data_IF_022019413701
#
_entry.id   IF_022019413701
#
_cell.length_a   1.000
_cell.length_b   1.000
_cell.length_c   1.000
_cell.angle_alpha   90.00
_cell.angle_beta   90.00
_cell.angle_gamma   90.00
#
_symmetry.space_group_name_H-M   'P 1'
#
loop_
_entity.id
_entity.type
_entity.pdbx_description
1 polymer ?
#
# COMPACT_ATOMS: atom_id res chain seq x y z
N UNK A 1 21.05 -1.79 17.89
CA UNK A 1 19.42 -1.67 16.98
C UNK A 1 18.22 -1.66 17.92
N UNK A 2 18.52 -2.87 18.82
CA UNK A 2 17.39 -3.62 19.92
C UNK A 2 16.88 -2.50 20.39
N UNK A 3 16.78 -1.29 20.84
CA UNK A 3 16.20 -0.70 21.54
C UNK A 3 15.35 0.04 20.87
N UNK A 4 15.17 0.39 19.42
CA UNK A 4 14.05 1.38 18.73
C UNK A 4 12.86 0.50 18.73
N UNK A 5 13.49 -1.30 18.41
CA UNK A 5 12.63 -2.35 17.95
C UNK A 5 11.72 -2.28 19.14
N UNK A 6 12.57 -2.59 20.58
CA UNK A 6 12.15 -2.47 21.45
C UNK A 6 10.58 -1.24 21.97
N UNK A 7 10.87 0.17 21.78
CA UNK A 7 10.01 1.00 21.93
C UNK A 7 9.22 0.87 20.80
N UNK A 8 9.28 0.20 19.49
CA UNK A 8 8.00 1.00 18.65
C UNK A 8 7.31 -0.43 18.69
N UNK A 9 7.58 -1.84 19.87
CA UNK A 9 6.81 -2.63 19.86
C UNK A 9 5.92 -2.10 21.06
N UNK A 10 6.14 -1.71 21.84
CA UNK A 10 5.54 -1.26 23.22
C UNK A 10 4.40 0.11 22.84
N UNK A 11 5.13 1.05 22.11
CA UNK A 11 4.30 2.07 21.45
C UNK A 11 3.17 1.24 20.47
N UNK A 12 3.57 0.64 19.80
CA UNK A 12 2.35 -0.23 19.08
C UNK A 12 1.33 -1.07 19.90
N UNK A 13 1.72 -1.76 20.73
CA UNK A 13 1.00 -2.58 21.96
C UNK A 13 0.13 -1.66 22.68
N UNK A 14 0.47 -0.18 23.20
CA UNK A 14 -0.31 0.67 23.67
C UNK A 14 -1.33 1.82 22.49
N UNK A 15 -0.96 1.25 21.76
CA UNK A 15 -2.06 2.56 20.60
C UNK A 15 -3.20 1.21 20.02
N UNK A 16 -2.37 -0.18 20.01
CA UNK A 16 -3.45 -0.92 19.46
C UNK A 16 -4.70 -1.35 20.50
N UNK A 17 -4.64 -1.01 22.17
CA UNK A 17 -5.16 -0.89 23.25
C UNK A 17 -6.14 0.28 22.99
N UNK A 18 -5.45 2.17 23.33
CA UNK A 18 -5.79 3.24 23.31
C UNK A 18 -6.31 3.60 21.62
N UNK A 19 -7.36 2.95 21.13
CA UNK A 19 -7.35 3.43 19.75
C UNK A 19 -8.96 4.11 20.20
N UNK A 20 -9.19 5.05 20.64
CA UNK A 20 -10.38 6.05 20.47
C UNK A 20 -9.95 7.36 19.44
N UNK A 21 -10.89 7.65 18.78
CA UNK A 21 -10.54 8.86 17.55
C UNK A 21 -11.19 10.09 18.38
N UNK A 22 -10.88 11.27 17.50
CA UNK A 22 -11.19 12.45 18.24
C UNK A 22 -13.03 13.02 17.56
N UNK A 23 -13.37 11.79 17.60
CA UNK A 23 -15.03 12.25 16.92
C UNK A 23 -15.51 11.09 18.29
N UNK A 24 -14.88 10.25 19.17
CA UNK A 24 -15.71 9.90 20.39
C UNK A 24 -15.34 10.29 21.42
N UNK A 25 -14.98 11.60 21.50
CA UNK A 25 -15.05 12.86 22.37
C UNK A 25 -16.00 14.28 21.98
N UNK A 26 -16.53 14.37 23.37
CA UNK A 26 -17.34 15.53 23.10
C UNK A 26 -16.69 17.03 23.18
N UNK A 27 -15.78 17.53 23.65
CA UNK A 27 -15.11 18.70 24.25
C UNK A 27 -13.27 18.72 23.30
N UNK A 28 -13.07 19.65 22.86
CA UNK A 28 -11.25 19.63 22.20
C UNK A 28 -10.32 19.37 24.10
N UNK A 29 -10.69 20.23 24.89
CA UNK A 29 -9.73 19.57 26.25
C UNK A 29 -10.20 17.87 26.84
N UNK A 30 -11.07 17.02 26.51
CA UNK A 30 -10.83 16.06 26.61
C UNK A 30 -10.41 14.62 25.63
N UNK A 31 -10.10 15.44 24.06
CA UNK A 31 -9.30 14.69 23.44
C UNK A 31 -7.87 14.38 23.73
N UNK A 32 -7.69 16.32 24.08
CA UNK A 32 -6.18 16.83 24.19
C UNK A 32 -5.25 15.98 25.43
N UNK A 33 -6.14 16.20 26.40
CA UNK A 33 -6.01 15.10 27.77
C UNK A 33 -6.10 13.67 27.35
N UNK A 34 -6.60 13.07 26.63
CA UNK A 34 -6.74 11.64 26.11
C UNK A 34 -5.52 11.64 25.52
N UNK A 35 -5.09 12.29 24.71
CA UNK A 35 -3.59 12.22 24.13
C UNK A 35 -2.57 12.38 25.27
N UNK A 36 -2.06 13.37 25.85
CA UNK A 36 -1.37 13.39 27.03
C UNK A 36 -1.36 12.15 27.77
N UNK A 37 -2.41 12.13 28.89
CA UNK A 37 -2.02 10.26 29.08
C UNK A 37 -1.44 9.26 28.46
N UNK A 38 -2.40 9.13 27.47
CA UNK A 38 -1.70 7.89 26.60
C UNK A 38 0.46 8.40 26.00
N UNK A 39 0.53 9.88 25.87
CA UNK A 39 1.93 10.00 25.75
C UNK A 39 2.49 9.66 27.13
N UNK A 40 2.03 10.19 28.20
CA UNK A 40 2.89 9.83 29.34
C UNK A 40 2.80 7.80 29.77
N UNK A 41 1.99 7.33 29.03
CA UNK A 41 1.80 6.08 29.39
C UNK A 41 2.69 5.15 28.43
N UNK A 42 2.99 5.88 27.26
CA UNK A 42 4.24 5.48 26.83
C UNK A 42 5.59 5.01 27.03
N UNK A 43 5.74 7.01 27.23
CA UNK A 43 6.81 7.38 27.89
C UNK A 43 7.34 6.54 28.93
N UNK A 44 6.29 6.31 30.29
CA UNK A 44 6.69 5.63 31.16
C UNK A 44 7.53 4.63 30.99
N UNK A 45 6.44 3.67 30.29
CA UNK A 45 6.37 1.91 29.82
C UNK A 45 7.79 1.92 28.98
N UNK A 46 8.20 3.19 27.73
CA UNK A 46 9.44 2.61 27.02
C UNK A 46 10.77 3.08 28.22
N UNK A 47 10.57 3.85 29.04
CA UNK A 47 11.54 3.88 29.84
C UNK A 47 11.88 3.23 31.05
N UNK A 48 10.73 2.48 31.33
CA UNK A 48 10.83 1.23 32.30
C UNK A 48 10.37 1.72 33.92
N UNK A 49 10.27 2.99 33.82
CA UNK A 49 9.21 4.16 35.03
C UNK A 49 8.05 3.15 35.44
N UNK A 50 7.90 2.72 36.43
CA UNK A 50 6.87 2.68 37.39
C UNK A 50 6.01 1.57 36.43
N UNK A 51 6.18 0.70 35.40
CA UNK A 51 6.22 -0.47 34.89
C UNK A 51 4.67 -0.59 35.46
N UNK A 52 4.73 -1.90 36.30
CA UNK A 52 4.07 -2.20 37.45
C UNK A 52 2.53 -1.09 37.71
N UNK A 53 2.60 -0.27 37.81
CA UNK A 53 1.35 0.97 37.85
C UNK A 53 1.01 1.00 36.63
N UNK A 54 1.33 1.22 35.27
CA UNK A 54 1.30 1.57 34.37
C UNK A 54 0.34 0.31 33.74
N UNK A 55 1.14 -0.85 33.86
CA UNK A 55 0.52 -2.36 33.60
C UNK A 55 -0.87 -2.56 34.03
N UNK A 56 -0.96 -2.14 35.23
CA UNK A 56 -2.13 -2.04 36.04
C UNK A 56 -3.36 -1.35 35.47
N UNK A 57 -3.33 0.28 35.07
CA UNK A 57 -3.75 0.98 34.02
C UNK A 57 -4.53 0.52 32.91
N UNK A 58 -3.23 0.29 32.16
CA UNK A 58 -3.54 -0.63 31.22
C UNK A 58 -4.59 -1.84 31.34
N UNK A 59 -4.48 -2.73 31.97
CA UNK A 59 -5.05 -4.32 32.51
C UNK A 59 -7.11 -3.49 32.97
N UNK A 60 -6.31 -1.90 33.75
CA UNK A 60 -7.92 -1.64 33.80
C UNK A 60 -8.49 -1.29 32.90
N UNK A 61 -7.79 0.17 32.14
CA UNK A 61 -8.67 0.47 30.52
C UNK A 61 -8.99 -0.90 29.79
N UNK A 62 -8.04 -2.12 29.66
CA UNK A 62 -8.63 -2.73 28.09
C UNK A 62 -9.93 -3.68 29.32
N UNK A 63 -10.00 -3.97 30.48
CA UNK A 63 -11.33 -4.39 30.63
C UNK A 63 -12.52 -3.41 30.81
N UNK A 64 -12.67 -2.20 30.59
CA UNK A 64 -13.61 -1.88 31.28
C UNK A 64 -13.97 -1.30 29.71
N UNK A 65 -12.88 -1.19 28.80
CA UNK A 65 -13.10 -0.45 27.38
C UNK A 65 -13.34 -1.81 26.07
N UNK A 66 -12.88 -3.40 26.48
CA UNK A 66 -12.83 -3.91 25.60
C UNK A 66 -13.85 -4.23 24.44
N UNK A 67 -15.08 -3.73 24.65
CA UNK A 67 -16.16 -3.94 23.87
C UNK A 67 -15.90 -2.54 22.42
N UNK A 68 -15.75 -1.17 23.24
CA UNK A 68 -14.74 -0.34 22.46
C UNK A 68 -13.85 -0.66 21.25
N UNK A 69 -12.99 -0.79 22.14
CA UNK A 69 -11.64 -1.08 21.23
C UNK A 69 -11.77 -2.12 19.99
N UNK A 70 -12.83 -3.39 20.36
CA UNK A 70 -12.90 -4.76 19.44
C UNK A 70 -13.98 -3.71 18.44
N UNK A 71 -15.27 -3.17 18.58
CA UNK A 71 -15.50 -1.69 17.63
C UNK A 71 -14.81 -1.19 17.00
N UNK A 72 -13.83 -0.12 17.59
CA UNK A 72 -12.80 0.48 16.67
C UNK A 72 -12.06 -0.41 15.98
N UNK A 73 -11.55 -1.20 16.40
CA UNK A 73 -10.39 -2.11 15.09
C UNK A 73 -11.35 -2.77 13.94
N UNK A 74 -13.07 -3.03 14.60
CA UNK A 74 -13.21 -3.45 13.37
C UNK A 74 -13.63 -2.45 12.28
N UNK A 75 -14.11 -1.23 12.93
CA UNK A 75 -14.53 0.02 11.48
C UNK A 75 -12.88 0.19 10.96
N UNK A 76 -11.99 0.54 11.64
CA UNK A 76 -10.27 0.41 11.00
C UNK A 76 -10.26 -0.85 10.08
N UNK A 77 -10.78 -2.18 10.23
CA UNK A 77 -10.17 -3.05 8.78
C UNK A 77 -11.74 -2.91 8.61
N UNK A 78 -12.48 -2.64 8.09
CA UNK A 78 -13.62 -1.66 7.11
C UNK A 78 -13.20 -0.67 6.33
N UNK A 79 -12.80 0.49 6.88
CA UNK A 79 -11.81 1.59 6.64
C UNK A 79 -10.86 1.11 5.58
N UNK A 80 -9.81 0.25 5.87
CA UNK A 80 -8.27 -0.49 5.31
C UNK A 80 -9.41 -1.18 4.08
N UNK A 81 -10.02 -1.86 3.89
CA UNK A 81 -10.57 -2.60 2.93
C UNK A 81 -11.25 -2.06 1.97
N UNK A 82 -12.16 -1.14 2.06
CA UNK A 82 -12.57 0.34 1.39
C UNK A 82 -11.62 0.96 0.26
N UNK A 83 -10.65 1.09 1.05
CA UNK A 83 -9.51 1.92 0.48
C UNK A 83 -8.56 1.14 -0.65
N UNK A 84 -8.46 0.04 -0.31
CA UNK A 84 -7.59 -0.91 -0.62
C UNK A 84 -8.53 -0.99 -1.83
N UNK A 85 -10.16 -1.35 -2.18
CA UNK A 85 -10.89 -1.34 -3.03
C UNK A 85 -10.81 -0.22 -4.13
N UNK A 86 -11.05 0.63 -3.76
CA UNK A 86 -11.06 2.27 -3.99
C UNK A 86 -9.99 2.38 -5.10
N UNK A 87 -8.41 2.02 -4.34
CA UNK A 87 -7.38 2.29 -5.29
C UNK A 87 -6.91 1.19 -5.93
N UNK A 88 -8.28 -0.01 -6.47
CA UNK A 88 -7.79 -0.84 -7.14
C UNK A 88 -8.79 -0.93 -8.28
N UNK A 89 -9.86 -0.13 -8.26
CA UNK A 89 -11.48 0.43 -9.05
C UNK A 89 -11.59 1.16 -9.77
N UNK A 90 -10.64 1.44 -10.91
CA UNK A 90 -11.32 1.80 -12.40
C UNK A 90 -10.23 2.37 -13.17
N UNK A 91 -10.49 1.35 -14.12
CA UNK A 91 -9.78 0.95 -16.04
C UNK A 91 -10.92 2.00 -16.42
N UNK A 92 -11.36 3.01 -16.78
CA UNK A 92 -11.75 3.48 -17.25
C UNK A 92 -11.42 3.20 -18.87
N UNK A 93 -12.90 2.73 -19.93
CA UNK A 93 -12.07 2.66 -21.62
C UNK A 93 -12.00 4.43 -22.01
N UNK A 94 -11.05 4.82 -21.92
CA UNK A 94 -10.95 5.91 -22.79
C UNK A 94 -11.12 6.17 -24.62
N UNK A 95 -12.17 6.50 -25.07
CA UNK A 95 -12.44 6.43 -26.36
C UNK A 95 -11.36 6.95 -27.01
N UNK A 96 -11.56 6.63 -28.65
CA UNK A 96 -10.56 6.68 -29.73
C UNK A 96 -10.96 8.32 -30.28
N UNK A 97 -10.15 9.36 -29.59
CA UNK A 97 -10.02 10.79 -30.72
C UNK A 97 -8.62 10.75 -31.14
N UNK A 98 -8.93 11.18 -32.88
CA UNK A 98 -7.83 10.63 -33.71
C UNK A 98 -6.56 12.47 -33.77
N UNK A 99 -5.56 12.01 -34.29
CA UNK A 99 -4.91 12.98 -34.98
C UNK A 99 -4.86 14.29 -35.03
N UNK A 100 -3.79 14.89 -34.82
CA UNK A 100 -2.85 15.36 -35.70
C UNK A 100 -1.75 15.75 -34.80
N UNK A 101 -0.41 15.74 -36.50
CA UNK A 101 0.85 17.44 -36.56
C UNK A 101 1.29 17.36 -35.01
N UNK A 102 2.93 17.74 -34.99
CA UNK A 102 3.80 17.81 -36.29
C UNK A 102 4.83 17.03 -35.60
N UNK A 103 5.85 17.23 -37.00
CA UNK A 103 7.11 17.22 -37.26
C UNK A 103 8.73 17.75 -36.58
N UNK A 104 9.51 17.10 -36.44
CA UNK A 104 10.83 17.25 -36.70
C UNK A 104 11.98 15.94 -36.60
N UNK A 105 12.75 16.81 -37.63
CA UNK A 105 14.07 15.80 -37.83
C UNK A 105 15.87 16.38 -38.14
N UNK A 106 16.43 16.28 -37.97
CA UNK A 106 17.11 14.45 -37.70
C UNK A 106 17.86 14.86 -36.52
N UNK A 107 18.82 14.47 -36.02
CA UNK A 107 20.34 13.59 -36.64
C UNK A 107 20.34 12.42 -35.39
N UNK A 108 21.72 12.40 -36.01
CA UNK A 108 22.43 10.47 -35.25
C UNK A 108 23.51 10.78 -33.94
N UNK A 109 23.33 9.91 -33.56
CA UNK A 109 24.46 9.68 -32.77
C UNK A 109 24.49 7.83 -32.71
N UNK A 110 25.60 7.61 -32.55
CA UNK A 110 25.67 6.10 -32.62
C UNK A 110 25.39 5.19 -31.44
N UNK A 111 24.37 4.50 -31.15
CA UNK A 111 24.05 2.85 -30.54
C UNK A 111 23.66 1.95 -31.21
N UNK A 112 24.42 1.12 -31.35
CA UNK A 112 23.83 -0.55 -32.09
C UNK A 112 22.37 -0.57 -31.44
N UNK A 113 21.40 -0.40 -32.04
CA UNK A 113 20.05 -1.06 -32.25
C UNK A 113 19.97 -2.20 -32.30
N UNK A 114 19.15 -2.93 -31.30
CA UNK A 114 18.69 -4.37 -31.58
C UNK A 114 17.91 -4.43 -32.77
N UNK A 115 17.74 -5.55 -33.71
CA UNK A 115 17.19 -5.16 -34.69
C UNK A 115 16.07 -5.57 -34.38
N UNK A 116 14.74 -4.57 -35.21
CA UNK A 116 13.32 -5.16 -34.79
C UNK A 116 12.79 -6.25 -35.07
N UNK A 117 11.99 -7.23 -34.18
CA UNK A 117 11.38 -8.26 -34.58
C UNK A 117 10.63 -8.32 -35.75
N UNK A 118 11.07 -9.25 -37.19
CA UNK A 118 10.23 -8.98 -38.19
C UNK A 118 8.97 -9.43 -38.03
N UNK A 119 7.92 -8.32 -38.75
CA UNK A 119 6.79 -8.38 -38.58
C UNK A 119 5.80 -9.92 -39.09
N UNK A 120 5.24 -10.05 -37.95
CA UNK A 120 4.22 -11.31 -38.03
C UNK A 120 3.54 -12.18 -39.40
N UNK A 121 3.74 -12.95 -39.51
CA UNK A 121 3.04 -13.53 -41.21
C UNK A 121 1.71 -13.26 -41.01
N UNK A 122 1.14 -12.41 -42.41
CA UNK A 122 -0.32 -12.50 -42.19
C UNK A 122 -0.96 -13.66 -43.02
N UNK A 123 -1.98 -13.83 -43.05
CA UNK A 123 -2.55 -14.54 -44.15
C UNK A 123 -2.91 -13.97 -45.15
N UNK A 124 -3.76 -14.47 -46.19
CA UNK A 124 -3.28 -14.02 -47.98
C UNK A 124 -4.81 -12.74 -47.42
N UNK A 125 -5.51 -12.39 -46.73
CA UNK A 125 -6.37 -11.70 -46.68
C UNK A 125 -6.22 -10.41 -45.63
N UNK A 126 -4.30 -10.63 -44.97
CA UNK A 126 -3.72 -9.31 -44.46
C UNK A 126 -4.12 -9.18 -42.85
N UNK A 127 -4.81 -10.37 -42.11
CA UNK A 127 -4.84 -10.81 -40.91
C UNK A 127 -4.11 -11.27 -40.15
N UNK A 128 -3.52 -11.12 -38.77
CA UNK A 128 -2.97 -12.10 -38.46
C UNK A 128 -3.84 -13.86 -37.92
N UNK A 129 -2.96 -14.87 -37.91
CA UNK A 129 -3.27 -15.94 -37.62
C UNK A 129 -3.65 -15.89 -36.16
N UNK A 130 -5.51 -16.68 -36.36
CA UNK A 130 -5.83 -16.46 -35.08
C UNK A 130 -5.74 -17.79 -34.22
N UNK A 131 -4.63 -18.11 -33.02
CA UNK A 131 -4.26 -19.13 -32.34
C UNK A 131 -5.80 -19.45 -31.37
N UNK A 132 -5.99 -20.43 -31.58
CA UNK A 132 -7.17 -21.54 -31.52
C UNK A 132 -6.52 -22.17 -30.20
N UNK A 133 -7.02 -21.69 -29.23
CA UNK A 133 -7.84 -22.48 -27.89
C UNK A 133 -8.21 -21.68 -26.93
N UNK A 134 -9.69 -22.06 -26.22
CA UNK A 134 -9.90 -21.67 -24.66
C UNK A 134 -9.77 -20.60 -24.33
N UNK A 135 -10.69 -19.18 -23.68
CA UNK A 135 -10.96 -18.13 -22.99
C UNK A 135 -11.13 -18.18 -21.76
N UNK A 136 -9.66 -18.60 -21.39
CA UNK A 136 -9.46 -18.20 -19.80
C UNK A 136 -7.20 -17.21 -20.10
N UNK A 137 -6.55 -18.70 -20.81
CA UNK A 137 -5.23 -18.25 -21.01
C UNK A 137 -4.94 -17.17 -21.72
N UNK A 138 -5.26 -16.28 -22.16
CA UNK A 138 -4.84 -16.00 -23.90
C UNK A 138 -4.19 -14.24 -22.93
N UNK A 139 -4.44 -13.61 -21.94
CA UNK A 139 -4.27 -12.79 -21.08
C UNK A 139 -2.35 -12.93 -20.57
N UNK A 140 -2.72 -13.80 -19.77
CA UNK A 140 -1.78 -14.27 -18.94
C UNK A 140 -0.88 -14.94 -19.60
N UNK A 141 -1.00 -15.76 -20.96
CA UNK A 141 0.31 -15.99 -22.15
C UNK A 141 0.70 -15.18 -22.46
N UNK A 142 0.25 -13.62 -22.59
CA UNK A 142 0.98 -12.86 -23.34
C UNK A 142 1.46 -11.58 -22.55
N UNK A 143 0.95 -11.58 -21.23
CA UNK A 143 2.32 -10.97 -20.31
C UNK A 143 2.93 -11.36 -20.24
N UNK A 144 2.93 -13.30 -19.68
CA UNK A 144 4.00 -13.75 -19.11
C UNK A 144 5.21 -13.88 -20.50
N UNK A 145 5.01 -13.93 -21.64
CA UNK A 145 5.72 -13.58 -22.97
C UNK A 145 6.41 -12.76 -23.12
N UNK A 146 5.47 -11.55 -22.29
CA UNK A 146 6.43 -9.76 -22.44
C UNK A 146 7.19 -9.59 -21.12
N UNK A 147 7.60 -10.84 -20.41
CA UNK A 147 8.19 -10.35 -18.98
C UNK A 147 7.30 -10.24 -18.16
N UNK A 148 6.69 -9.64 -18.05
CA UNK A 148 5.09 -9.32 -17.00
C UNK A 148 4.52 -10.60 -16.22
N UNK A 149 4.59 -10.31 -14.63
CA UNK A 149 4.18 -11.55 -13.62
C UNK A 149 3.14 -10.41 -12.68
N UNK A 150 1.94 -10.86 -12.34
CA UNK A 150 1.35 -10.72 -11.22
C UNK A 150 2.10 -10.38 -10.24
N UNK A 151 3.30 -10.98 -9.50
CA UNK A 151 3.92 -10.95 -8.74
C UNK A 151 4.97 -9.65 -8.92
N UNK A 152 5.34 -9.20 -9.87
CA UNK A 152 6.55 -7.93 -10.48
C UNK A 152 6.32 -6.59 -9.92
N UNK A 153 4.69 -5.98 -9.45
CA UNK A 153 4.47 -5.03 -8.73
C UNK A 153 4.89 -4.68 -7.14
N UNK A 154 4.52 -6.32 -6.35
CA UNK A 154 5.20 -6.19 -5.17
C UNK A 154 6.30 -6.35 -4.67
N UNK A 155 7.15 -7.03 -5.88
CA UNK A 155 8.46 -7.03 -5.94
C UNK A 155 9.33 -5.60 -6.09
N UNK A 156 8.78 -4.77 -6.78
CA UNK A 156 9.32 -3.51 -7.30
C UNK A 156 9.01 -2.16 -6.41
N UNK A 157 7.59 -2.27 -5.81
CA UNK A 157 6.90 -1.30 -5.03
C UNK A 157 7.81 -1.39 -3.80
N UNK A 158 8.50 -2.47 -3.31
CA UNK A 158 9.30 -2.80 -1.90
C UNK A 158 10.70 -2.29 -2.24
N UNK A 159 11.36 -2.95 -3.35
CA UNK A 159 12.23 -2.27 -3.56
C UNK A 159 12.59 -0.73 -3.81
N UNK A 160 11.47 0.03 -4.39
CA UNK A 160 11.36 1.46 -4.97
C UNK A 160 11.10 2.25 -3.14
N UNK A 161 9.98 1.61 -2.16
CA UNK A 161 10.32 1.79 -1.05
C UNK A 161 11.33 2.24 0.18
N UNK A 162 12.28 0.74 -0.42
CA UNK A 162 13.54 1.21 0.32
C UNK A 162 15.12 1.87 -0.35
N UNK A 163 15.09 1.89 -1.86
CA UNK A 163 15.79 2.97 -2.27
C UNK A 163 15.45 4.04 -1.99
N UNK A 164 14.66 4.72 -2.03
CA UNK A 164 13.91 5.65 -1.73
C UNK A 164 14.17 6.07 -0.19
N UNK A 165 14.66 5.25 0.85
CA UNK A 165 15.11 5.25 1.82
C UNK A 165 16.65 5.29 2.21
N UNK A 166 17.56 6.36 2.68
CA UNK A 166 18.43 5.94 2.79
C UNK A 166 19.31 6.24 1.38
N UNK A 167 19.46 7.61 0.99
CA UNK A 167 20.71 7.58 0.07
C UNK A 167 21.22 9.61 1.09
N UNK A 168 21.60 9.34 2.17
CA UNK A 168 22.66 10.24 2.33
C UNK A 168 23.99 10.00 3.35
#
# INVERSE_FOLDING_TARGET
MDEIHRELKERSRILSIFNERREDFTTKEEWDNYLEMVEDLIFNIVNKIDVPAMEAKISEYQRSNRVKIISNQARLAEEQKKATQETFGDPTPVEEAGASGLTFKPASFLAAQPAPISAPALDKEGRLPTPRVSSGSQWEAMATASGWDPRLPRGRSIQEALSSVLIF
#
